data_IF_380991697140
#
_entry.id   IF_380991697140
#
_cell.length_a   1.000
_cell.length_b   1.000
_cell.length_c   1.000
_cell.angle_alpha   90.00
_cell.angle_beta   90.00
_cell.angle_gamma   90.00
#
_symmetry.space_group_name_H-M   'P 1'
#
loop_
_entity.id
_entity.type
_entity.pdbx_description
1 polymer ?
#
# COMPACT_ATOMS: atom_id res chain seq x y z
N UNK A 1 -25.30 7.82 1.60
CA UNK A 1 -26.60 6.57 1.06
C UNK A 1 -25.69 5.55 0.75
N UNK A 2 -26.37 4.46 0.64
CA UNK A 2 -26.04 2.97 0.27
C UNK A 2 -25.54 3.50 -1.02
N UNK A 3 -24.12 3.03 -0.92
CA UNK A 3 -23.44 3.24 -2.57
C UNK A 3 -23.11 1.88 -3.50
N UNK A 4 -24.26 2.01 -4.12
CA UNK A 4 -24.81 1.00 -4.69
C UNK A 4 -23.60 0.84 -6.09
N UNK A 5 -22.97 1.64 -6.15
CA UNK A 5 -21.44 1.68 -7.36
C UNK A 5 -20.63 0.59 -7.02
N UNK A 6 -20.79 -0.27 -8.29
CA UNK A 6 -19.42 -1.07 -7.50
C UNK A 6 -17.96 -1.18 -7.30
N UNK A 7 -17.63 -1.01 -5.78
CA UNK A 7 -16.51 -0.82 -5.67
C UNK A 7 -15.45 -1.72 -5.93
N UNK A 8 -14.09 -1.55 -5.99
CA UNK A 8 -12.44 -2.21 -5.66
C UNK A 8 -12.02 -1.72 -4.58
N UNK A 9 -11.64 -2.48 -3.64
CA UNK A 9 -10.32 -1.52 -2.65
C UNK A 9 -9.46 -2.29 -2.73
N UNK A 10 -8.30 -2.03 -2.88
CA UNK A 10 -6.43 -2.74 -2.70
C UNK A 10 -6.19 -1.51 -1.37
N UNK A 11 -5.59 -1.72 -0.19
CA UNK A 11 -4.94 -1.31 0.79
C UNK A 11 -3.74 -1.95 0.49
N UNK A 12 -2.49 -1.21 0.57
CA UNK A 12 -1.23 -1.73 0.58
C UNK A 12 -0.33 -1.09 1.64
N UNK A 13 -0.03 -2.15 3.04
CA UNK A 13 0.85 -1.98 3.77
C UNK A 13 2.25 -2.68 3.57
N UNK A 14 3.01 -1.52 4.07
CA UNK A 14 4.50 -1.81 3.85
C UNK A 14 5.43 -1.56 5.29
N UNK A 15 5.87 -2.85 5.88
CA UNK A 15 6.61 -2.90 7.09
C UNK A 15 8.04 -2.62 6.35
N UNK A 16 8.52 -1.88 7.28
CA UNK A 16 9.82 -1.74 7.11
C UNK A 16 11.03 -1.28 8.16
N UNK A 17 12.35 -2.26 8.47
CA UNK A 17 12.80 -1.77 9.63
C UNK A 17 13.33 -0.27 9.79
N UNK A 18 12.57 0.44 11.24
CA UNK A 18 12.70 1.72 11.44
C UNK A 18 14.27 2.04 11.16
N UNK A 19 14.20 3.75 11.27
CA UNK A 19 16.04 4.74 10.73
C UNK A 19 14.95 5.21 9.36
N UNK A 20 14.48 4.87 8.29
CA UNK A 20 14.22 6.01 7.17
C UNK A 20 13.55 6.79 7.95
N UNK A 21 13.62 8.49 6.93
CA UNK A 21 13.13 9.64 7.34
C UNK A 21 11.38 9.88 6.24
N UNK A 22 10.68 10.69 7.26
CA UNK A 22 9.02 10.89 7.24
C UNK A 22 9.38 10.83 5.55
N UNK A 23 10.28 11.99 5.29
CA UNK A 23 10.20 12.30 3.68
C UNK A 23 10.15 10.69 2.80
N UNK A 24 11.19 10.32 3.15
CA UNK A 24 11.75 9.10 2.32
C UNK A 24 10.12 7.94 2.85
N UNK A 25 9.54 7.89 3.57
CA UNK A 25 8.47 7.25 3.73
C UNK A 25 7.08 7.52 2.94
N UNK A 26 7.37 8.58 3.05
CA UNK A 26 5.88 9.83 2.17
C UNK A 26 6.65 9.34 0.40
N UNK A 27 7.40 9.57 -0.03
CA UNK A 27 8.10 9.29 -1.54
C UNK A 27 7.66 7.66 -1.86
N UNK A 28 8.13 6.54 -0.83
CA UNK A 28 8.02 5.50 -1.12
C UNK A 28 6.27 5.17 -1.19
N UNK A 29 5.61 5.94 -0.26
CA UNK A 29 3.98 5.55 -0.32
C UNK A 29 3.49 6.24 -1.82
N UNK A 30 3.78 7.37 -2.19
CA UNK A 30 3.48 8.00 -3.48
C UNK A 30 3.67 6.88 -4.50
N UNK A 31 4.93 6.28 -4.23
CA UNK A 31 5.58 5.59 -5.38
C UNK A 31 4.53 4.14 -5.58
N UNK A 32 4.48 3.65 -4.76
CA UNK A 32 3.27 2.59 -5.04
C UNK A 32 1.86 2.79 -5.31
N UNK A 33 1.23 4.10 -4.97
CA UNK A 33 -0.24 4.35 -5.26
C UNK A 33 0.06 4.79 -6.90
N UNK A 34 1.31 5.07 -7.48
CA UNK A 34 1.83 5.76 -8.82
C UNK A 34 1.89 3.74 -9.38
N UNK A 35 2.12 3.36 -8.66
CA UNK A 35 2.30 1.77 -9.54
C UNK A 35 0.37 1.05 -9.36
N UNK A 36 0.14 1.44 -8.17
CA UNK A 36 -1.08 0.63 -7.85
C UNK A 36 -2.27 1.52 -9.28
N UNK A 37 -2.14 2.50 -9.27
CA UNK A 37 -2.64 3.37 -10.82
C UNK A 37 -2.04 2.91 -11.71
N UNK A 38 -1.13 2.49 -12.48
CA UNK A 38 -0.83 1.85 -13.40
C UNK A 38 -1.12 0.60 -13.65
N UNK A 39 -0.87 -0.37 -12.66
CA UNK A 39 -1.29 -1.94 -13.01
C UNK A 39 -3.01 -2.22 -12.45
N UNK A 40 -3.07 -1.48 -11.24
CA UNK A 40 -4.28 -2.30 -10.78
C UNK A 40 -5.44 -1.25 -11.62
N UNK A 41 -5.77 -2.51 -12.79
CA UNK A 41 -7.10 -2.02 -13.86
C UNK A 41 -8.54 -2.78 -13.35
N UNK A 42 -9.21 -2.20 -12.06
CA UNK A 42 -10.67 -2.52 -12.05
C UNK A 42 -11.31 -3.05 -13.32
N UNK A 43 -12.44 -4.17 -12.81
CA UNK A 43 -13.43 -4.24 -14.07
C UNK A 43 -14.33 -3.33 -14.55
N UNK A 44 -14.63 -3.43 -15.69
CA UNK A 44 -15.89 -2.67 -16.05
C UNK A 44 -16.81 -2.26 -15.02
N UNK A 45 -17.10 -0.94 -14.91
CA UNK A 45 -18.21 -0.25 -14.13
C UNK A 45 -17.70 -0.44 -12.30
N UNK A 46 -16.46 -0.79 -11.92
CA UNK A 46 -15.57 -0.54 -10.84
C UNK A 46 -15.29 0.83 -10.51
N UNK A 47 -15.53 0.93 -9.63
CA UNK A 47 -14.38 2.46 -8.98
C UNK A 47 -13.44 1.62 -7.93
N UNK A 48 -12.42 1.67 -8.59
CA UNK A 48 -10.84 1.47 -7.62
C UNK A 48 -10.75 2.81 -6.70
N UNK A 49 -10.67 2.41 -5.44
CA UNK A 49 -10.08 3.01 -4.15
C UNK A 49 -9.13 2.00 -3.54
N UNK A 50 -7.66 2.85 -4.04
CA UNK A 50 -6.35 2.53 -3.83
C UNK A 50 -6.03 3.16 -2.83
N UNK A 51 -5.10 3.23 -1.73
CA UNK A 51 -4.52 3.34 -0.27
C UNK A 51 -3.62 2.62 0.16
N UNK A 52 -2.44 3.48 0.24
CA UNK A 52 -1.19 2.60 0.60
C UNK A 52 -0.44 3.35 2.14
N UNK A 53 -0.14 2.55 2.75
CA UNK A 53 0.98 3.48 4.17
C UNK A 53 2.06 2.56 4.61
N UNK A 54 3.11 3.19 4.88
CA UNK A 54 4.35 2.82 5.40
C UNK A 54 4.51 2.81 6.70
N UNK A 55 4.74 1.45 7.76
CA UNK A 55 4.72 1.36 9.04
C UNK A 55 6.42 1.11 9.04
N UNK A 56 6.51 1.39 10.51
CA UNK A 56 7.68 0.74 10.91
C UNK A 56 7.69 -0.51 11.58
N UNK A 57 8.36 -1.46 11.41
CA UNK A 57 8.20 -3.04 11.77
C UNK A 57 8.32 -2.82 13.70
N UNK A 58 7.99 -3.27 13.95
CA UNK A 58 7.70 -3.73 15.71
C UNK A 58 9.23 -4.47 16.01
N UNK A 59 9.96 -3.46 17.02
CA UNK A 59 11.42 -4.22 17.77
C UNK A 59 11.77 -5.78 17.75
N UNK A 60 10.32 -6.38 17.70
CA UNK A 60 10.15 -7.80 18.00
C UNK A 60 10.25 -8.29 16.69
N UNK A 61 10.49 -7.64 15.96
CA UNK A 61 10.52 -8.42 14.17
C UNK A 61 11.51 -9.29 14.08
N UNK A 62 11.26 -10.61 13.99
CA UNK A 62 11.98 -10.98 13.49
C UNK A 62 12.40 -11.94 12.18
N UNK A 63 13.18 -12.23 11.52
CA UNK A 63 13.21 -13.36 10.16
C UNK A 63 14.49 -14.38 10.25
N UNK A 64 14.14 -15.28 9.42
CA UNK A 64 15.44 -15.97 9.35
C UNK A 64 15.47 -16.52 7.48
N UNK A 65 16.46 -16.67 6.87
CA UNK A 65 17.04 -16.67 5.93
C UNK A 65 17.88 -17.93 5.23
N UNK A 66 17.01 -18.86 3.96
CA UNK A 66 17.62 -19.78 4.06
C UNK A 66 18.60 -19.66 2.13
N UNK A 67 19.78 -19.99 2.20
CA UNK A 67 19.71 -20.14 0.70
C UNK A 67 19.15 -21.09 -0.45
#
# INVERSE_FOLDING_TARGET
>A
GPDTEGHAVVHVTLGLLAGRTDETKVRLTEAVLELLRQYAKPGDGLVLHASAEVRDLDPSYRTFETE
#
